data_IF_609234760566
#
_entry.id   IF_609234760566
#
_cell.length_a   1.000
_cell.length_b   1.000
_cell.length_c   1.000
_cell.angle_alpha   90.00
_cell.angle_beta   90.00
_cell.angle_gamma   90.00
#
_symmetry.space_group_name_H-M   'P 1'
#
loop_
_entity.id
_entity.type
_entity.pdbx_description
1 polymer ?
#
# COMPACT_ATOMS: atom_id res chain seq x y z
N UNK A 1 -20.78 -23.34 -11.34
CA UNK A 1 -21.51 -22.58 -12.82
C UNK A 1 -20.83 -22.97 -14.18
N UNK A 2 -21.74 -23.18 -14.70
CA UNK A 2 -21.64 -23.77 -16.44
C UNK A 2 -20.67 -22.44 -17.32
N UNK A 3 -20.63 -22.58 -18.42
CA UNK A 3 -19.89 -21.58 -19.66
C UNK A 3 -22.06 -20.42 -19.79
N UNK A 4 -21.41 -18.92 -20.28
CA UNK A 4 -22.71 -18.46 -20.27
C UNK A 4 -23.53 -19.29 -21.34
N UNK A 5 -25.22 -19.20 -20.88
CA UNK A 5 -25.85 -19.81 -21.93
C UNK A 5 -25.72 -18.73 -22.95
N UNK A 6 -25.40 -17.85 -23.43
CA UNK A 6 -25.50 -16.63 -24.24
C UNK A 6 -24.49 -17.46 -25.64
N UNK A 7 -25.50 -17.39 -26.87
CA UNK A 7 -24.95 -17.90 -27.72
C UNK A 7 -24.30 -17.09 -28.76
N UNK A 8 -23.97 -16.14 -28.23
CA UNK A 8 -22.42 -15.17 -29.06
C UNK A 8 -21.33 -14.94 -28.09
N UNK A 9 -21.24 -15.42 -27.34
CA UNK A 9 -19.95 -15.93 -26.41
C UNK A 9 -19.51 -16.65 -25.42
N UNK A 10 -19.70 -18.43 -26.42
CA UNK A 10 -19.51 -19.39 -25.76
C UNK A 10 -18.04 -19.62 -24.64
N UNK A 11 -17.21 -18.68 -24.78
CA UNK A 11 -15.91 -18.73 -24.44
C UNK A 11 -15.83 -18.44 -22.83
N UNK A 12 -17.06 -17.65 -22.51
CA UNK A 12 -17.10 -16.93 -21.65
C UNK A 12 -17.89 -17.62 -20.26
N UNK A 13 -17.58 -17.01 -19.30
CA UNK A 13 -18.32 -17.50 -18.41
C UNK A 13 -18.33 -16.07 -17.03
N UNK A 14 -19.30 -15.58 -16.10
CA UNK A 14 -19.79 -14.92 -15.49
C UNK A 14 -19.29 -15.41 -13.67
N UNK A 15 -18.05 -15.41 -12.89
CA UNK A 15 -18.15 -15.80 -11.87
C UNK A 15 -17.76 -14.93 -10.76
N UNK A 16 -18.25 -14.84 -9.51
CA UNK A 16 -18.05 -14.08 -8.42
C UNK A 16 -17.14 -14.40 -7.60
N UNK A 17 -16.70 -14.14 -6.75
CA UNK A 17 -16.00 -14.71 -5.49
C UNK A 17 -14.22 -14.00 -5.16
N UNK A 18 -13.78 -14.55 -4.11
CA UNK A 18 -12.72 -13.47 -3.44
C UNK A 18 -11.33 -14.27 -4.99
N UNK A 19 -11.48 -15.15 -5.21
CA UNK A 19 -10.41 -16.08 -6.33
C UNK A 19 -10.70 -15.13 -7.39
N UNK A 20 -11.88 -14.55 -7.95
CA UNK A 20 -11.91 -13.60 -8.90
C UNK A 20 -11.29 -12.32 -8.19
N UNK A 21 -11.39 -11.52 -7.56
CA UNK A 21 -10.35 -10.26 -6.95
C UNK A 21 -9.08 -10.62 -6.81
N UNK A 22 -8.53 -11.82 -6.72
CA UNK A 22 -7.05 -11.71 -6.23
C UNK A 22 -6.88 -12.09 -7.65
N UNK A 23 -6.99 -12.59 -8.40
CA UNK A 23 -6.75 -12.58 -9.97
C UNK A 23 -6.72 -11.10 -10.97
N UNK A 24 -8.02 -10.34 -10.30
CA UNK A 24 -7.85 -9.09 -10.87
C UNK A 24 -6.25 -8.18 -10.08
N UNK A 25 -6.52 -8.03 -8.69
CA UNK A 25 -5.06 -7.85 -8.14
C UNK A 25 -3.66 -8.05 -8.25
N UNK A 26 -3.42 -9.61 -8.98
CA UNK A 26 -2.50 -9.69 -9.17
C UNK A 26 -2.20 -9.22 -10.87
N UNK A 27 -3.46 -9.03 -11.69
CA UNK A 27 -2.67 -8.38 -12.76
C UNK A 27 -2.26 -6.83 -12.19
N UNK A 28 -3.13 -6.18 -11.49
CA UNK A 28 -3.00 -4.84 -11.32
C UNK A 28 -1.36 -5.05 -10.61
N UNK A 29 -0.85 -5.64 -9.68
CA UNK A 29 0.88 -6.08 -9.30
C UNK A 29 1.60 -6.58 -10.53
N UNK A 30 1.00 -7.37 -11.77
CA UNK A 30 2.07 -7.21 -12.62
C UNK A 30 2.07 -6.10 -13.62
N UNK A 31 1.12 -5.08 -13.68
CA UNK A 31 1.12 -3.85 -14.40
C UNK A 31 2.17 -2.65 -13.46
N UNK A 32 1.87 -2.76 -11.93
CA UNK A 32 2.81 -1.63 -11.20
C UNK A 32 4.23 -2.07 -11.05
N UNK A 33 4.72 -3.50 -11.12
CA UNK A 33 5.68 -3.74 -11.56
C UNK A 33 6.56 -3.42 -12.84
N UNK A 34 5.80 -3.59 -13.89
CA UNK A 34 6.26 -3.57 -15.18
C UNK A 34 6.08 -1.15 -15.11
N UNK A 35 5.53 -0.97 -14.80
CA UNK A 35 5.43 0.58 -14.82
C UNK A 35 6.94 0.92 -13.96
N UNK A 36 7.30 0.52 -12.80
CA UNK A 36 8.01 0.27 -11.70
C UNK A 36 9.40 0.32 -12.63
N UNK A 37 9.51 -0.60 -13.50
CA UNK A 37 10.68 -1.23 -13.96
C UNK A 37 11.16 -0.09 -14.91
N UNK A 38 10.05 0.08 -16.19
CA UNK A 38 10.27 1.50 -16.82
C UNK A 38 10.63 2.87 -16.30
N UNK A 39 10.10 2.74 -15.09
CA UNK A 39 10.55 4.28 -14.61
C UNK A 39 12.11 3.98 -14.06
N UNK A 40 12.11 3.28 -13.35
CA UNK A 40 13.46 3.20 -12.57
C UNK A 40 14.47 2.19 -12.46
N UNK A 41 14.54 1.43 -13.54
CA UNK A 41 15.70 0.63 -14.16
C UNK A 41 16.23 -1.03 -13.13
N UNK A 42 15.05 -1.00 -12.02
CA UNK A 42 15.24 -1.98 -11.33
C UNK A 42 13.87 -2.79 -10.84
N UNK A 43 14.15 -4.02 -10.54
CA UNK A 43 12.64 -4.83 -9.58
C UNK A 43 12.24 -4.19 -8.74
N UNK A 44 11.09 -4.30 -8.43
CA UNK A 44 10.52 -3.39 -7.18
C UNK A 44 10.34 -4.82 -6.23
N UNK A 45 10.77 -4.48 -4.63
CA UNK A 45 10.68 -5.62 -4.16
C UNK A 45 9.00 -6.02 -3.20
N UNK A 46 8.50 -7.34 -3.20
CA UNK A 46 6.87 -7.32 -3.14
C UNK A 46 6.75 -6.53 -2.30
N UNK A 47 7.56 -5.73 -0.99
CA UNK A 47 6.91 -5.17 -0.07
C UNK A 47 6.53 -3.64 -0.47
N UNK A 48 7.34 -3.44 -1.56
CA UNK A 48 7.34 -1.51 -2.11
C UNK A 48 5.79 -1.92 -3.14
N UNK A 49 5.39 -3.17 -3.69
CA UNK A 49 4.59 -3.23 -4.77
C UNK A 49 3.59 -3.26 -3.92
N UNK A 50 2.92 -3.90 -2.58
CA UNK A 50 2.40 -4.24 -1.54
C UNK A 50 1.67 -2.85 -1.10
N UNK A 51 2.93 -1.95 -1.03
CA UNK A 51 3.15 -0.57 -0.61
C UNK A 51 1.98 0.62 -1.65
N UNK A 52 2.24 0.39 -2.66
CA UNK A 52 1.60 1.67 -3.62
C UNK A 52 0.33 0.76 -3.98
N UNK A 53 -0.05 -0.57 -3.94
CA UNK A 53 -1.44 -1.01 -4.26
C UNK A 53 -1.89 -0.51 -2.60
N UNK A 54 -1.76 -0.55 -1.38
CA UNK A 54 -2.32 0.17 0.12
C UNK A 54 -2.72 1.75 -0.21
N UNK A 55 -1.40 2.47 -0.44
CA UNK A 55 -1.20 4.26 -0.58
C UNK A 55 -2.26 4.44 -1.48
N UNK A 56 -2.68 3.98 -2.97
CA UNK A 56 -3.17 4.14 -4.41
C UNK A 56 -4.59 3.98 -3.59
N UNK A 57 -4.93 2.68 -3.14
CA UNK A 57 -6.15 2.61 -3.07
C UNK A 57 -7.41 3.57 -2.29
N UNK A 58 -8.44 3.32 -2.62
CA UNK A 58 -9.75 3.98 -2.75
C UNK A 58 -10.72 3.65 -1.51
N UNK A 59 -11.12 4.48 -0.44
CA UNK A 59 -11.97 3.97 0.85
C UNK A 59 -13.57 3.79 0.29
N UNK A 60 -13.35 2.71 0.54
CA UNK A 60 -14.89 1.71 -0.28
C UNK A 60 -15.55 2.51 1.12
N UNK A 61 -16.78 2.88 0.41
CA UNK A 61 -18.12 3.81 1.23
C UNK A 61 -18.56 2.42 1.57
N UNK A 62 -19.06 3.03 3.86
CA UNK A 62 -19.80 1.43 4.31
C UNK A 62 -21.12 1.14 3.76
N UNK A 63 -21.48 0.16 3.29
CA UNK A 63 -22.89 -0.41 2.58
C UNK A 63 -23.97 -0.43 3.86
N UNK A 64 -23.91 -0.40 4.91
CA UNK A 64 -24.82 -0.08 6.31
C UNK A 64 -23.82 0.45 7.31
N UNK A 65 -24.79 1.06 8.42
CA UNK A 65 -24.14 1.57 9.77
C UNK A 65 -24.58 0.45 10.86
N UNK A 66 -23.52 0.28 11.91
CA UNK A 66 -21.97 0.89 11.82
C UNK A 66 -21.22 -0.24 12.23
N UNK A 67 -19.55 0.16 12.56
CA UNK A 67 -19.21 1.27 12.32
C UNK A 67 -18.50 0.55 11.19
N UNK A 68 -17.43 1.53 10.06
CA UNK A 68 -16.23 1.13 9.47
C UNK A 68 -15.38 0.09 9.41
N UNK A 69 -15.84 -1.09 9.43
CA UNK A 69 -15.22 -2.40 9.75
C UNK A 69 -13.77 -2.36 8.76
N UNK A 70 -12.71 -2.03 9.44
CA UNK A 70 -11.34 -2.58 8.27
C UNK A 70 -11.60 -4.04 8.29
N UNK A 71 -12.06 -4.71 8.97
CA UNK A 71 -11.30 -6.08 8.62
C UNK A 71 -12.59 -6.35 7.36
N UNK A 72 -13.02 -6.12 6.86
CA UNK A 72 -14.33 -6.03 5.65
C UNK A 72 -13.61 -5.64 4.24
N UNK A 73 -13.10 -4.41 4.09
CA UNK A 73 -12.76 -3.98 3.06
C UNK A 73 -11.39 -3.33 3.25
N UNK A 74 -10.51 -3.88 4.23
CA UNK A 74 -8.65 -3.98 4.36
C UNK A 74 -8.49 -2.22 4.49
N UNK A 75 -7.63 -1.83 3.67
CA UNK A 75 -7.06 -0.77 3.09
C UNK A 75 -8.07 -0.19 1.72
N UNK A 76 -9.19 -0.82 1.79
CA UNK A 76 -9.76 -0.09 -0.08
C UNK A 76 -9.52 -0.80 -1.15
N UNK A 77 -10.44 -0.30 -2.08
CA UNK A 77 -10.55 -0.89 -3.48
C UNK A 77 -9.21 -0.51 -4.04
N UNK A 78 -8.24 -1.11 -4.86
CA UNK A 78 -7.38 -0.84 -5.71
C UNK A 78 -7.86 -0.24 -6.29
N UNK A 79 -6.53 1.44 -6.52
CA UNK A 79 -6.73 2.12 -7.59
C UNK A 79 -5.61 2.17 -8.08
N UNK A 80 -5.88 1.52 -9.41
CA UNK A 80 -4.44 1.37 -10.42
C UNK A 80 -3.27 2.77 -10.86
N UNK A 81 -4.29 3.70 -11.15
CA UNK A 81 -3.72 5.30 -11.83
C UNK A 81 -3.39 5.96 -10.78
N UNK A 82 -3.79 5.87 -9.41
CA UNK A 82 -3.07 6.68 -8.57
C UNK A 82 -1.94 5.51 -7.64
N UNK A 83 -1.69 4.22 -7.93
CA UNK A 83 -0.73 3.77 -7.56
C UNK A 83 0.45 3.88 -8.59
N UNK A 84 -0.39 4.22 -9.49
CA UNK A 84 0.69 4.20 -10.63
C UNK A 84 1.39 5.47 -10.54
N UNK A 85 0.62 7.02 -10.31
CA UNK A 85 0.86 7.78 -10.34
C UNK A 85 2.72 7.83 -8.94
N UNK A 86 1.93 7.13 -7.66
CA UNK A 86 3.34 7.66 -6.64
C UNK A 86 4.28 6.71 -7.32
N UNK A 87 4.38 5.77 -8.56
CA UNK A 87 5.34 5.42 -9.54
C UNK A 87 6.66 6.33 -10.20
N UNK A 88 4.97 6.75 -10.71
CA UNK A 88 5.73 7.91 -11.92
C UNK A 88 6.36 9.66 -11.19
N UNK A 89 6.20 9.41 -9.75
CA UNK A 89 6.29 10.92 -9.11
C UNK A 89 5.47 11.93 -9.44
N UNK A 90 4.26 11.32 -9.62
CA UNK A 90 2.88 13.03 -9.61
C UNK A 90 3.11 13.92 -8.01
N UNK A 91 3.09 14.91 -8.87
CA UNK A 91 3.13 16.11 -7.35
C UNK A 91 2.31 15.58 -6.52
N UNK A 92 3.45 15.95 -5.38
CA UNK A 92 2.85 15.48 -3.94
C UNK A 92 2.60 14.05 -3.74
N UNK A 93 3.54 13.11 -4.33
CA UNK A 93 3.05 11.59 -4.79
C UNK A 93 5.14 11.34 -4.05
N UNK A 94 5.12 10.27 -3.29
CA UNK A 94 6.54 9.60 -3.21
C UNK A 94 6.59 8.32 -2.69
N UNK A 95 7.71 7.65 -2.72
CA UNK A 95 8.06 6.91 -1.61
C UNK A 95 9.74 6.19 -1.41
N UNK A 96 9.88 5.13 -0.54
CA UNK A 96 11.18 5.09 0.05
C UNK A 96 11.06 3.67 0.42
N UNK A 97 12.29 2.79 -0.19
CA UNK A 97 12.55 1.63 -0.12
C UNK A 97 14.09 1.53 0.64
N UNK A 98 14.10 0.39 1.34
CA UNK A 98 15.15 0.13 2.19
C UNK A 98 15.52 -0.55 3.05
N UNK A 99 16.42 -0.84 3.59
CA UNK A 99 16.28 -2.14 4.88
C UNK A 99 16.87 -1.10 5.79
N UNK A 100 16.76 -1.85 7.27
CA UNK A 100 16.94 -1.73 8.45
C UNK A 100 17.80 -2.78 9.02
N UNK A 101 18.48 -2.65 9.39
CA UNK A 101 19.62 -3.57 10.12
C UNK A 101 19.85 -3.34 10.93
N UNK A 102 19.79 -2.51 12.04
CA UNK A 102 20.17 -2.23 13.54
C UNK A 102 19.18 -2.19 14.06
N UNK A 103 19.47 -2.36 15.89
CA UNK A 103 18.06 -2.14 16.46
C UNK A 103 18.01 -1.06 17.28
N UNK A 104 18.44 -0.15 16.83
CA UNK A 104 17.49 1.26 16.52
C UNK A 104 18.01 2.38 15.67
N UNK A 105 18.09 1.38 14.31
CA UNK A 105 17.92 2.30 13.37
C UNK A 105 16.71 3.18 13.15
N UNK A 106 16.57 4.91 13.10
CA UNK A 106 15.45 5.59 12.40
C UNK A 106 16.55 6.06 10.90
N UNK A 107 14.90 5.62 9.89
CA UNK A 107 14.71 6.39 8.83
C UNK A 107 13.81 7.72 8.68
N UNK A 108 14.75 8.85 8.81
CA UNK A 108 13.91 9.92 8.46
C UNK A 108 13.80 10.52 7.26
N UNK A 109 12.68 10.83 6.89
CA UNK A 109 12.36 11.78 5.69
C UNK A 109 11.32 13.17 6.12
N UNK A 110 11.51 14.08 5.07
CA UNK A 110 10.55 15.24 4.81
C UNK A 110 9.70 14.83 4.09
N UNK A 111 8.64 15.46 3.94
CA UNK A 111 7.66 16.26 3.12
C UNK A 111 7.27 17.30 3.11
N UNK A 112 7.67 18.28 2.14
CA UNK A 112 7.25 19.53 2.62
C UNK A 112 5.91 19.41 1.20
N UNK A 113 4.80 20.00 2.12
CA UNK A 113 3.48 20.32 1.91
C UNK A 113 3.80 21.74 0.76
N UNK A 114 3.49 21.78 -0.22
CA UNK A 114 2.96 22.99 -1.03
C UNK A 114 2.05 24.05 -0.35
N UNK A 115 2.79 25.25 -0.26
CA UNK A 115 1.49 26.23 1.16
C UNK A 115 0.62 26.90 0.51
N UNK A 116 0.78 26.61 -0.72
CA UNK A 116 -0.37 26.86 -1.88
C UNK A 116 -1.57 26.05 -1.97
N UNK A 117 -1.01 24.68 -1.56
CA UNK A 117 -2.16 23.35 -2.01
C UNK A 117 -3.04 23.27 -0.30
N UNK A 118 -4.13 23.35 -0.22
CA UNK A 118 -5.03 22.99 1.10
C UNK A 118 -4.72 21.47 1.05
N UNK A 119 -4.45 20.62 1.23
CA UNK A 119 -4.28 18.51 1.88
C UNK A 119 -5.59 18.69 2.25
N UNK A 120 -6.86 17.86 1.72
CA UNK A 120 -7.45 17.48 2.77
C UNK A 120 -7.55 16.33 3.58
N UNK A 121 -6.56 15.32 2.62
CA UNK A 121 -5.95 13.87 2.56
C UNK A 121 -4.94 13.91 2.50
N UNK A 122 -4.09 13.14 3.92
CA UNK A 122 -2.39 12.74 3.66
C UNK A 122 -2.30 11.31 4.11
N UNK A 123 -2.09 10.66 2.71
CA UNK A 123 -1.72 9.20 3.26
C UNK A 123 -0.19 8.40 3.37
N UNK A 124 0.19 8.25 4.77
CA UNK A 124 0.92 7.23 4.71
C UNK A 124 1.27 5.76 4.92
N UNK A 125 1.99 5.28 4.23
CA UNK A 125 1.97 3.65 4.16
C UNK A 125 3.25 2.89 4.68
N UNK A 126 3.17 1.86 5.97
CA UNK A 126 4.33 1.45 5.87
C UNK A 126 4.02 -0.24 5.67
N UNK A 127 5.50 -0.80 4.47
CA UNK A 127 5.27 -2.30 4.62
C UNK A 127 6.84 -2.42 4.61
N UNK A 128 7.09 -3.71 5.28
CA UNK A 128 7.90 -4.33 5.41
C UNK A 128 7.76 -6.14 5.27
N UNK A 129 8.51 -6.62 4.82
CA UNK A 129 8.89 -7.91 4.52
C UNK A 129 9.49 -8.70 6.09
N UNK A 130 8.28 -9.33 6.62
CA UNK A 130 8.52 -10.27 7.54
C UNK A 130 9.30 -11.35 7.56
N UNK A 131 10.32 -12.03 8.82
CA UNK A 131 10.40 -13.28 8.05
C UNK A 131 9.77 -14.69 8.63
N UNK A 132 9.62 -15.54 7.90
CA UNK A 132 9.20 -16.59 7.87
C UNK A 132 8.99 -16.89 9.81
N UNK A 133 7.87 -17.11 9.99
CA UNK A 133 7.22 -17.29 11.36
C UNK A 133 5.85 -17.25 11.65
N UNK A 134 5.41 -17.63 12.69
CA UNK A 134 4.14 -17.85 13.42
C UNK A 134 4.01 -16.60 13.93
N UNK A 135 4.75 -15.48 14.69
CA UNK A 135 4.98 -14.55 15.24
C UNK A 135 5.06 -13.43 14.12
N UNK A 136 4.88 -12.12 14.72
CA UNK A 136 5.99 -10.95 14.03
C UNK A 136 7.11 -10.73 14.84
N UNK A 137 8.27 -11.07 14.57
CA UNK A 137 9.44 -10.76 14.74
C UNK A 137 10.05 -9.26 14.68
N UNK A 138 10.08 -8.97 13.30
CA UNK A 138 10.54 -7.40 13.54
C UNK A 138 9.11 -6.15 13.72
N UNK A 139 9.17 -5.38 14.54
CA UNK A 139 8.40 -4.61 15.15
C UNK A 139 8.87 -3.01 14.94
N UNK A 140 8.31 -2.37 13.61
CA UNK A 140 8.38 -1.49 13.09
C UNK A 140 7.47 -0.25 13.37
N UNK A 141 7.85 0.59 13.22
CA UNK A 141 6.90 1.71 13.38
C UNK A 141 7.03 3.15 12.50
N UNK A 142 5.90 3.28 12.08
CA UNK A 142 6.10 4.50 11.37
C UNK A 142 5.33 5.87 12.24
N UNK A 143 6.01 7.13 12.67
CA UNK A 143 6.06 8.17 13.70
C UNK A 143 6.02 9.66 12.49
N UNK A 144 4.89 10.24 12.69
CA UNK A 144 4.49 11.31 11.67
C UNK A 144 5.15 12.43 12.97
N UNK A 145 5.47 13.32 12.59
CA UNK A 145 5.35 14.70 13.51
C UNK A 145 5.02 15.58 12.55
N UNK A 146 4.20 17.27 12.76
CA UNK A 146 4.29 17.98 12.37
C UNK A 146 4.84 19.30 12.55
N UNK A 147 5.52 19.73 12.03
CA UNK A 147 6.19 21.13 12.57
C UNK A 147 5.61 22.11 11.68
N UNK A 148 4.49 23.40 12.46
CA UNK A 148 4.07 24.25 11.59
C UNK A 148 3.09 23.91 10.67
N UNK A 149 2.82 25.04 9.71
CA UNK A 149 1.61 24.74 8.76
C UNK A 149 2.02 24.14 7.35
N UNK A 150 3.10 23.59 7.28
CA UNK A 150 3.86 22.96 5.93
C UNK A 150 4.78 22.00 5.57
N UNK A 151 5.43 21.69 7.37
CA UNK A 151 6.22 20.49 6.80
C UNK A 151 5.76 19.53 8.17
N UNK A 152 5.56 18.29 7.02
CA UNK A 152 5.67 16.52 8.10
C UNK A 152 6.74 15.96 7.52
N UNK A 153 7.34 15.78 8.57
CA UNK A 153 8.50 14.83 9.19
C UNK A 153 8.02 13.45 9.68
N UNK A 154 8.55 12.25 8.69
CA UNK A 154 8.31 10.71 9.10
C UNK A 154 9.34 10.40 9.63
N UNK A 155 9.51 9.40 10.57
CA UNK A 155 10.38 8.37 11.15
C UNK A 155 9.89 7.32 10.81
N UNK A 156 10.70 6.31 10.40
CA UNK A 156 10.09 4.80 10.58
C UNK A 156 11.54 4.10 11.90
N UNK A 157 10.90 3.82 12.56
CA UNK A 157 12.13 2.86 13.65
C UNK A 157 12.17 1.62 13.95
N UNK A 158 12.75 0.81 13.77
CA UNK A 158 13.07 -0.46 13.91
C UNK A 158 13.23 -0.96 15.68
N UNK A 159 13.00 -1.61 16.03
CA UNK A 159 12.90 -2.18 17.83
C UNK A 159 12.43 -3.69 17.35
N UNK A 160 13.74 -4.02 17.89
CA UNK A 160 13.94 -5.39 17.89
C UNK A 160 13.16 -5.94 19.74
N UNK A 161 12.30 -7.02 18.81
CA UNK A 161 10.98 -7.77 19.73
C UNK A 161 11.92 -8.53 20.69
N UNK A 162 12.94 -7.80 22.18
CA UNK A 162 12.53 -8.68 23.28
C UNK A 162 11.92 -8.69 24.59
N UNK A 163 11.09 -9.94 24.22
CA UNK A 163 10.61 -9.78 25.30
C UNK A 163 9.38 -8.98 26.26
N UNK A 164 8.27 -8.53 26.11
CA UNK A 164 7.45 -8.19 26.68
C UNK A 164 7.15 -9.15 27.75
N UNK A 165 8.01 -9.36 28.55
CA UNK A 165 7.60 -10.14 30.01
C UNK A 165 6.25 -9.47 30.68
N UNK A 166 4.96 -9.68 31.19
CA UNK A 166 4.57 -9.13 32.17
C UNK A 166 5.10 -9.23 33.17
#
# INVERSE_FOLDING_TARGET
MGPSHDPIDPHWCRKTGTSIATALVAGCAAVLIQAFRHKHDYQPPAALVKAFIINGATKVPPTSPPPHDRNRSGFGAVNLPNSIGIICGDARTGFMNGRLRDDHMKWTGKITAAPEVQYTVLKFTLVWSEQEGTELHNLLYLKLTHRGLVDLLFTWAYLHGSSLVR
#
